data_IF_045378702488
#
_entry.id   IF_045378702488
#
_cell.length_a   1.000
_cell.length_b   1.000
_cell.length_c   1.000
_cell.angle_alpha   90.00
_cell.angle_beta   90.00
_cell.angle_gamma   90.00
#
_symmetry.space_group_name_H-M   'P 1'
#
loop_
_entity.id
_entity.type
_entity.pdbx_description
1 polymer ?
#
# COMPACT_ATOMS: atom_id res chain seq x y z
N UNK A 1 -60.75 -15.75 23.99
CA UNK A 1 -59.76 -16.10 22.74
C UNK A 1 -59.52 -15.03 22.58
N UNK A 2 -58.38 -14.36 23.13
CA UNK A 2 -57.57 -13.84 22.91
C UNK A 2 -56.76 -13.76 21.46
N UNK A 3 -56.92 -12.92 20.69
CA UNK A 3 -56.41 -12.64 19.52
C UNK A 3 -55.97 -11.03 18.83
N UNK A 4 -54.52 -10.82 19.77
CA UNK A 4 -54.05 -9.89 18.49
C UNK A 4 -52.73 -10.58 17.80
N UNK A 5 -52.79 -9.40 16.39
CA UNK A 5 -52.95 -9.99 15.36
C UNK A 5 -51.24 -9.11 14.94
N UNK A 6 -50.74 -10.13 15.23
CA UNK A 6 -48.57 -10.13 15.22
C UNK A 6 -48.74 -9.44 14.18
N UNK A 7 -47.66 -8.30 14.67
CA UNK A 7 -46.90 -7.61 13.76
C UNK A 7 -45.60 -8.61 12.54
N UNK A 8 -46.21 -8.04 11.64
CA UNK A 8 -45.45 -9.03 10.77
C UNK A 8 -44.46 -8.18 10.14
N UNK A 9 -43.16 -8.24 10.70
CA UNK A 9 -42.07 -7.11 10.42
C UNK A 9 -41.81 -7.16 8.33
N UNK A 10 -41.79 -6.25 8.14
CA UNK A 10 -41.06 -5.74 6.76
C UNK A 10 -40.20 -6.30 6.58
N UNK A 11 -40.18 -7.75 5.68
CA UNK A 11 -39.47 -8.47 4.72
C UNK A 11 -38.34 -7.36 4.29
N UNK A 12 -37.64 -6.32 4.79
CA UNK A 12 -36.37 -6.24 4.09
C UNK A 12 -35.82 -7.13 3.13
N UNK A 13 -35.63 -6.96 2.11
CA UNK A 13 -34.53 -7.78 1.68
C UNK A 13 -33.40 -7.14 1.76
N UNK A 14 -33.09 -8.09 2.76
CA UNK A 14 -31.55 -8.03 3.78
C UNK A 14 -31.01 -9.00 2.23
N UNK A 15 -30.22 -8.78 1.91
CA UNK A 15 -28.81 -9.58 1.67
C UNK A 15 -29.17 -9.83 0.19
N UNK A 16 -29.69 -10.03 -1.04
CA UNK A 16 -28.98 -10.54 -2.16
C UNK A 16 -28.01 -9.34 -1.87
N UNK A 17 -26.71 -10.24 -1.08
CA UNK A 17 -25.59 -9.84 -1.63
C UNK A 17 -25.52 -10.31 -3.25
N UNK A 18 -25.55 -9.49 -3.91
CA UNK A 18 -24.91 -9.23 -5.45
C UNK A 18 -23.67 -9.22 -5.10
N UNK A 19 -23.21 -10.50 -5.16
CA UNK A 19 -21.28 -10.19 -5.34
C UNK A 19 -21.39 -9.81 -6.80
N UNK A 20 -21.33 -8.37 -6.73
CA UNK A 20 -21.06 -8.08 -8.09
C UNK A 20 -19.41 -9.09 -8.36
N UNK A 21 -19.62 -9.77 -8.84
CA UNK A 21 -18.53 -9.82 -9.79
C UNK A 21 -17.82 -9.11 -10.96
N UNK A 22 -17.40 -8.12 -9.98
CA UNK A 22 -16.48 -6.98 -10.87
C UNK A 22 -15.25 -8.03 -10.99
N UNK A 23 -14.87 -8.44 -12.90
CA UNK A 23 -13.40 -8.58 -12.98
C UNK A 23 -12.71 -7.84 -12.21
N UNK A 24 -12.39 -7.98 -10.84
CA UNK A 24 -11.68 -6.65 -10.56
C UNK A 24 -10.21 -6.92 -10.14
N UNK A 25 -9.16 -5.85 -10.71
CA UNK A 25 -7.94 -5.83 -10.37
C UNK A 25 -7.72 -5.72 -9.12
N UNK A 26 -7.21 -6.73 -8.47
CA UNK A 26 -7.00 -6.56 -6.61
C UNK A 26 -5.96 -5.76 -6.44
N UNK A 27 -6.67 -5.14 -5.58
CA UNK A 27 -6.13 -3.43 -4.95
C UNK A 27 -5.04 -3.93 -4.39
N UNK A 28 -3.80 -2.63 -4.57
CA UNK A 28 -2.81 -3.26 -3.47
C UNK A 28 -3.76 -2.94 -1.75
N UNK A 29 -4.31 -2.50 -1.22
CA UNK A 29 -5.23 -2.40 0.31
C UNK A 29 -5.69 -3.93 -0.03
N UNK A 30 -6.25 -4.99 -1.09
CA UNK A 30 -6.92 -5.77 -0.97
C UNK A 30 -5.77 -6.96 -0.39
N UNK A 31 -4.68 -6.69 -1.20
CA UNK A 31 -3.49 -7.81 -1.06
C UNK A 31 -2.56 -7.90 0.00
N UNK A 32 -2.70 -6.33 0.85
CA UNK A 32 -2.26 -5.94 2.15
C UNK A 32 -3.52 -6.96 3.33
N UNK A 33 -4.35 -6.37 3.11
CA UNK A 33 -5.14 -7.12 4.35
C UNK A 33 -5.24 -8.83 3.66
N UNK A 34 -5.03 -9.31 2.70
CA UNK A 34 -4.14 -10.50 2.46
C UNK A 34 -3.43 -11.07 3.02
N UNK A 35 -2.25 -10.12 2.77
CA UNK A 35 -1.09 -10.91 3.55
C UNK A 35 -1.02 -10.41 4.88
N UNK A 36 -1.62 -9.75 5.32
CA UNK A 36 -1.78 -9.66 6.81
C UNK A 36 -2.37 -11.52 7.70
N UNK A 37 -3.14 -11.64 6.81
CA UNK A 37 -4.21 -12.89 7.01
C UNK A 37 -3.57 -14.43 6.69
N UNK A 38 -2.00 -13.89 5.59
CA UNK A 38 -1.32 -15.29 5.63
C UNK A 38 -1.87 -16.30 4.29
N UNK A 39 -2.95 -15.28 3.33
CA UNK A 39 -3.50 -15.54 2.04
C UNK A 39 -2.22 -15.33 1.12
N UNK A 40 -2.21 -13.77 0.82
CA UNK A 40 -0.89 -13.17 0.14
C UNK A 40 0.13 -13.64 0.64
N UNK A 41 1.60 -13.63 -0.26
CA UNK A 41 2.77 -13.63 -0.09
C UNK A 41 3.51 -12.37 -0.54
N UNK A 42 4.20 -12.34 0.08
CA UNK A 42 5.07 -11.04 0.42
C UNK A 42 5.53 -10.67 -1.46
N UNK A 43 5.43 -11.63 -2.16
CA UNK A 43 5.96 -11.07 -3.48
C UNK A 43 4.77 -11.03 -4.07
N UNK A 44 3.16 -11.06 -3.89
CA UNK A 44 1.81 -10.45 -4.49
C UNK A 44 1.97 -9.25 -3.94
N UNK A 45 2.03 -8.84 -2.55
CA UNK A 45 1.87 -7.64 -2.09
C UNK A 45 2.90 -6.59 -2.89
N UNK A 46 4.39 -7.19 -3.38
CA UNK A 46 5.04 -6.41 -4.28
C UNK A 46 4.75 -5.74 -5.18
N UNK A 47 4.37 -6.74 -6.36
CA UNK A 47 3.82 -7.38 -7.53
C UNK A 47 2.76 -6.15 -7.55
N UNK A 48 1.93 -6.22 -6.69
CA UNK A 48 0.38 -5.23 -6.70
C UNK A 48 0.87 -3.43 -6.36
N UNK A 49 1.93 -3.49 -5.66
CA UNK A 49 2.63 -2.14 -5.10
C UNK A 49 3.28 -1.45 -6.17
N UNK A 50 4.33 -2.92 -6.98
CA UNK A 50 4.88 -2.10 -7.88
C UNK A 50 4.05 -1.39 -9.40
N UNK A 51 3.07 -2.06 -9.30
CA UNK A 51 1.85 -1.82 -10.58
C UNK A 51 0.59 -0.98 -9.87
N UNK A 52 1.09 -0.40 -8.94
CA UNK A 52 0.00 0.25 -8.00
C UNK A 52 0.54 1.89 -7.82
N UNK A 53 -0.39 3.17 -7.79
CA UNK A 53 0.31 4.59 -7.77
C UNK A 53 -0.14 4.38 -5.81
N UNK A 54 1.05 4.79 -5.22
CA UNK A 54 0.96 5.40 -4.12
C UNK A 54 1.32 6.62 -3.92
N UNK A 55 0.57 7.26 -2.49
CA UNK A 55 0.98 8.32 -1.77
C UNK A 55 1.98 8.68 -0.88
N UNK A 56 3.06 9.21 -1.15
CA UNK A 56 3.87 9.77 0.19
C UNK A 56 3.63 11.48 0.33
N UNK A 57 4.09 11.17 1.85
CA UNK A 57 3.84 12.49 2.16
C UNK A 57 5.19 13.33 2.04
N UNK A 58 5.20 14.32 1.97
CA UNK A 58 6.38 15.28 1.70
C UNK A 58 6.03 16.65 2.40
N UNK A 59 7.24 17.39 3.75
CA UNK A 59 6.67 18.57 4.24
C UNK A 59 6.74 19.79 3.35
N UNK A 60 7.86 19.34 2.00
CA UNK A 60 7.82 20.48 0.60
C UNK A 60 6.79 19.92 -0.12
N UNK A 61 6.07 20.97 -0.54
CA UNK A 61 5.83 21.41 -1.85
C UNK A 61 6.04 20.35 -3.06
N UNK A 62 6.61 19.22 -3.71
CA UNK A 62 7.23 18.44 -4.92
C UNK A 62 6.25 19.32 -5.87
N UNK A 63 7.25 19.95 -6.64
CA UNK A 63 6.69 20.88 -7.88
C UNK A 63 7.18 19.56 -8.92
N UNK A 64 6.43 19.00 -9.65
CA UNK A 64 6.84 17.57 -11.21
C UNK A 64 7.60 18.17 -11.74
N UNK A 65 8.29 19.19 -12.11
CA UNK A 65 9.63 19.78 -12.90
C UNK A 65 10.72 19.25 -12.13
N UNK A 66 10.97 18.96 -10.64
CA UNK A 66 11.99 18.42 -10.79
C UNK A 66 11.80 17.06 -10.04
N UNK A 67 12.63 15.82 -10.82
CA UNK A 67 12.11 14.85 -10.37
C UNK A 67 12.67 14.05 -8.90
N UNK A 68 13.53 14.48 -8.55
CA UNK A 68 13.62 14.30 -6.82
C UNK A 68 12.77 14.59 -5.72
N UNK A 69 11.96 13.46 -4.96
CA UNK A 69 11.16 13.55 -4.47
C UNK A 69 11.82 12.91 -3.33
N UNK A 70 11.43 13.92 -1.93
CA UNK A 70 11.97 13.54 -1.01
C UNK A 70 11.05 13.40 -0.09
N UNK A 71 10.60 12.19 -0.06
CA UNK A 71 9.29 11.45 1.16
C UNK A 71 9.90 11.68 2.37
N UNK A 72 8.70 11.22 3.33
CA UNK A 72 8.65 11.65 4.62
C UNK A 72 9.60 10.45 4.83
N UNK A 73 10.56 10.80 5.91
CA UNK A 73 11.52 9.58 6.65
C UNK A 73 11.14 9.45 7.69
N UNK A 74 10.43 8.45 8.21
CA UNK A 74 10.16 8.09 9.28
C UNK A 74 11.79 6.97 10.03
N UNK A 75 11.23 6.38 11.61
CA UNK A 75 12.54 6.06 11.81
C UNK A 75 11.60 4.22 12.39
N UNK A 76 12.23 3.42 12.16
CA UNK A 76 11.28 2.55 12.65
C UNK A 76 12.25 2.49 14.46
N UNK A 77 11.59 1.65 15.56
CA UNK A 77 12.09 1.12 16.60
C UNK A 77 13.47 0.81 16.72
N UNK A 78 13.72 0.10 16.00
CA UNK A 78 15.07 -0.24 16.06
C UNK A 78 16.28 1.00 15.33
N UNK A 79 15.55 2.04 14.96
CA UNK A 79 16.57 3.28 14.17
C UNK A 79 16.88 2.96 12.64
N UNK A 80 16.27 2.40 12.05
CA UNK A 80 16.49 2.10 10.51
C UNK A 80 15.27 3.08 9.91
N UNK A 81 15.88 4.07 8.66
CA UNK A 81 15.41 4.68 8.08
C UNK A 81 14.41 3.98 7.25
N UNK A 82 12.84 4.36 7.41
CA UNK A 82 11.60 3.76 6.45
C UNK A 82 10.69 5.50 6.41
N UNK A 83 10.34 4.75 4.89
CA UNK A 83 9.42 5.74 3.88
C UNK A 83 7.81 5.49 4.23
N UNK A 84 7.54 6.42 4.68
CA UNK A 84 5.97 6.02 4.89
C UNK A 84 5.18 6.22 3.46
N UNK A 85 4.67 5.43 2.99
CA UNK A 85 3.82 5.21 1.56
C UNK A 85 2.06 4.90 2.04
N UNK A 86 1.58 5.44 1.14
CA UNK A 86 0.24 4.87 1.30
C UNK A 86 -0.67 4.67 0.11
N UNK A 87 -1.58 3.46 0.47
CA UNK A 87 -2.40 3.46 -0.81
C UNK A 87 -3.46 4.17 -0.88
N UNK A 88 -3.94 4.92 -0.49
CA UNK A 88 -4.87 6.08 -0.32
C UNK A 88 -4.54 7.18 0.54
N UNK A 89 -5.08 8.31 0.28
CA UNK A 89 -4.91 9.72 0.95
C UNK A 89 -5.98 10.19 2.93
N UNK A 90 -6.57 8.94 2.14
CA UNK A 90 -7.80 8.41 3.15
C UNK A 90 -7.07 8.03 4.50
N UNK A 91 -6.00 6.47 4.11
CA UNK A 91 -5.31 5.92 5.31
C UNK A 91 -4.34 6.80 5.56
N UNK A 92 -3.68 7.70 5.59
CA UNK A 92 -3.01 8.59 6.05
C UNK A 92 -3.48 9.29 7.07
N UNK A 93 -2.76 8.91 8.46
CA UNK A 93 -3.01 9.67 9.82
C UNK A 93 -3.06 10.93 9.70
N UNK A 94 -4.21 11.63 10.84
CA UNK A 94 -4.14 13.19 10.84
C UNK A 94 -2.60 14.06 11.54
N UNK A 95 -1.81 12.78 12.34
CA UNK A 95 -0.56 13.62 12.72
C UNK A 95 1.12 13.68 11.59
N UNK A 96 0.80 12.68 11.02
CA UNK A 96 1.05 13.05 9.73
C UNK A 96 1.21 14.04 8.76
N UNK A 97 0.07 13.82 8.10
CA UNK A 97 -0.84 15.62 7.92
C UNK A 97 -0.31 16.84 8.63
N UNK A 98 0.04 16.60 9.71
CA UNK A 98 0.18 18.28 10.63
C UNK A 98 1.28 18.39 10.31
N UNK A 99 2.33 17.29 9.76
CA UNK A 99 3.93 17.22 9.80
C UNK A 99 4.07 17.28 8.07
N UNK A 100 3.40 16.72 7.52
CA UNK A 100 3.63 16.90 6.15
C UNK A 100 2.03 16.92 5.41
N UNK A 101 2.03 17.86 4.76
CA UNK A 101 -0.12 18.40 4.43
C UNK A 101 0.39 18.04 2.83
N UNK A 102 1.89 17.80 1.99
CA UNK A 102 1.52 17.34 0.92
C UNK A 102 1.68 15.70 0.34
N UNK A 103 0.49 15.28 0.40
CA UNK A 103 0.42 14.24 -0.93
C UNK A 103 1.05 14.14 -1.81
N UNK A 104 1.60 13.15 -2.42
CA UNK A 104 2.37 12.82 -4.06
C UNK A 104 1.84 11.35 -4.47
N UNK A 105 1.64 11.59 -5.43
CA UNK A 105 1.33 10.35 -5.83
C UNK A 105 2.37 10.17 -6.52
N UNK A 106 2.94 8.76 -6.52
CA UNK A 106 3.78 8.51 -7.44
C UNK A 106 3.45 6.93 -7.39
N UNK A 107 3.96 5.98 -8.73
CA UNK A 107 4.36 4.93 -8.82
C UNK A 107 5.21 3.98 -8.34
N UNK A 108 4.93 3.06 -7.74
CA UNK A 108 5.52 1.91 -6.65
C UNK A 108 6.66 1.44 -6.83
N UNK A 109 6.90 1.33 -8.17
CA UNK A 109 8.10 1.58 -9.18
C UNK A 109 9.12 2.46 -9.19
N UNK A 110 8.43 3.80 -8.82
CA UNK A 110 9.68 5.05 -9.32
C UNK A 110 10.08 4.59 -7.81
N UNK A 111 9.22 4.57 -6.87
CA UNK A 111 9.66 4.52 -5.42
C UNK A 111 10.59 3.59 -5.26
N UNK A 112 10.62 2.48 -5.46
CA UNK A 112 11.78 1.40 -5.23
C UNK A 112 13.23 1.88 -5.69
N UNK A 113 12.50 2.71 -7.15
CA UNK A 113 14.19 2.92 -7.71
C UNK A 113 14.57 4.06 -7.09
N UNK A 114 13.81 4.94 -6.72
CA UNK A 114 14.22 6.02 -6.05
C UNK A 114 15.55 6.11 -4.73
N UNK A 115 14.16 5.26 -3.69
CA UNK A 115 15.04 5.02 -2.76
C UNK A 115 16.24 3.96 -2.48
N UNK A 116 17.02 4.52 -1.49
CA UNK A 116 18.49 3.52 -1.89
C UNK A 116 18.21 3.54 -0.38
N UNK A 117 18.87 1.99 0.38
CA UNK A 117 19.43 2.00 1.62
C UNK A 117 18.49 2.55 3.06
N UNK A 118 16.90 2.83 2.44
CA UNK A 118 15.89 2.77 3.61
C UNK A 118 14.78 1.62 3.61
N UNK A 119 14.16 1.63 4.60
CA UNK A 119 12.78 0.11 3.97
C UNK A 119 11.96 1.40 3.79
N UNK A 120 10.38 0.61 3.17
CA UNK A 120 9.51 1.38 2.82
C UNK A 120 8.38 0.93 3.98
N UNK A 121 7.49 1.47 4.23
CA UNK A 121 6.08 1.02 5.29
C UNK A 121 5.11 1.82 4.11
N UNK A 122 4.32 0.83 3.78
CA UNK A 122 2.72 0.61 3.38
C UNK A 122 1.61 0.91 4.12
N UNK A 123 0.77 1.97 4.07
CA UNK A 123 -0.17 1.82 5.02
C UNK A 123 0.07 1.61 6.52
N UNK A 124 1.16 2.84 6.66
CA UNK A 124 2.27 3.03 8.02
C UNK A 124 0.81 3.83 9.41
N UNK A 125 0.74 3.03 9.98
CA UNK A 125 -0.02 2.53 11.24
C UNK A 125 -1.52 2.47 11.52
N UNK A 126 -1.76 2.01 10.17
CA UNK A 126 -2.67 0.84 9.76
C UNK A 126 -2.36 -0.49 10.34
N UNK A 127 -3.62 -1.31 10.45
CA UNK A 127 -3.38 -2.78 11.18
C UNK A 127 -3.21 -3.64 10.16
N UNK A 128 -3.26 -3.31 8.59
CA UNK A 128 -3.25 -4.02 7.25
C UNK A 128 -1.81 -3.01 6.82
N UNK A 129 -1.30 -2.83 7.35
CA UNK A 129 0.30 -2.09 7.00
C UNK A 129 1.59 -3.32 6.46
N UNK A 130 1.93 -2.64 5.59
CA UNK A 130 3.17 -3.65 5.41
C UNK A 130 4.55 -3.12 5.40
N UNK A 131 5.36 -3.70 6.03
CA UNK A 131 6.78 -3.01 6.01
C UNK A 131 7.89 -4.23 5.85
N UNK A 132 8.64 -3.32 4.69
CA UNK A 132 9.12 -3.64 3.68
C UNK A 132 10.65 -2.93 4.37
N UNK A 133 11.73 -3.80 4.49
CA UNK A 133 12.89 -3.32 5.39
C UNK A 133 13.91 -3.26 3.67
N UNK A 134 15.31 -2.07 4.36
CA UNK A 134 15.61 -1.98 2.92
C UNK A 134 16.38 -3.34 2.20
N UNK A 135 16.81 -4.29 2.39
CA UNK A 135 17.30 -5.17 2.31
C UNK A 135 15.92 -5.59 1.31
N UNK A 136 15.10 -5.66 1.90
CA UNK A 136 13.66 -5.96 1.00
C UNK A 136 13.39 -5.31 -0.44
N UNK A 137 13.76 -4.01 -0.08
CA UNK A 137 13.89 -3.14 -0.95
C UNK A 137 14.58 -3.43 -2.35
N UNK A 138 16.18 -3.53 -1.99
CA UNK A 138 16.84 -3.77 -2.22
C UNK A 138 16.57 -5.32 -3.32
N UNK A 139 16.05 -6.09 -2.59
CA UNK A 139 15.75 -8.03 -3.17
C UNK A 139 14.75 -7.12 -4.98
N UNK A 140 13.45 -6.31 -3.77
CA UNK A 140 12.68 -6.42 -4.71
C UNK A 140 12.75 -5.36 -6.00
N UNK A 141 14.06 -4.80 -5.87
CA UNK A 141 14.52 -3.91 -7.21
C UNK A 141 15.08 -4.71 -8.07
N UNK A 142 15.85 -5.97 -7.07
CA UNK A 142 17.00 -6.59 -7.97
C UNK A 142 15.40 -7.49 -8.77
N UNK A 143 15.04 -8.32 -8.38
CA UNK A 143 13.75 -9.31 -8.61
C UNK A 143 12.94 -9.02 -9.80
N UNK A 144 12.43 -7.65 -9.53
CA UNK A 144 11.44 -6.79 -10.28
C UNK A 144 11.94 -6.03 -11.16
N UNK A 145 12.59 -5.51 -11.03
CA UNK A 145 13.56 -3.50 -11.70
C UNK A 145 14.02 -4.39 -12.75
N UNK A 146 15.33 -4.80 -12.34
CA UNK A 146 16.42 -5.25 -13.28
C UNK A 146 16.40 -6.72 -12.88
N UNK A 147 15.44 -7.51 -13.82
CA UNK A 147 15.89 -8.94 -14.11
C UNK A 147 16.60 -8.81 -15.03
N UNK A 148 17.76 -8.34 -15.39
CA UNK A 148 18.44 -7.99 -16.72
C UNK A 148 19.81 -7.81 -15.68
N UNK A 149 20.64 -9.24 -15.00
CA UNK A 149 21.70 -8.97 -15.20
C UNK A 149 22.81 -10.20 -15.38
N UNK A 150 22.05 -11.56 -14.97
CA UNK A 150 22.19 -12.68 -14.71
C UNK A 150 22.66 -13.61 -15.91
N UNK A 151 21.88 -12.86 -16.96
CA UNK A 151 21.79 -13.55 -18.28
C UNK A 151 23.01 -13.73 -19.22
N UNK A 152 24.06 -13.57 -19.05
CA UNK A 152 25.56 -13.27 -19.62
C UNK A 152 26.82 -13.45 -18.72
N UNK A 153 26.45 -14.23 -17.98
CA UNK A 153 27.94 -15.13 -17.16
C UNK A 153 27.97 -16.64 -17.43
N UNK A 154 27.66 -17.13 -18.98
CA UNK A 154 27.81 -18.33 -19.02
C UNK A 154 27.70 -18.40 -20.93
N UNK A 155 28.95 -18.15 -21.59
CA UNK A 155 29.11 -18.56 -22.43
C UNK A 155 30.47 -18.22 -23.58
#
# INVERSE_FOLDING_TARGET
>A
MTETPNTQPEQTPAAETTVEQAGTAVTLEQVLIQGRDGKAEAGEIIRAFLTSSVFFLSPEEVSDETGSVNPLTLQDNEGNPLIALFSTTENIPDDYKEHAPHAVEAPGVAIVQSITGAGIMIDAGQEHGFQISAEGVERIRTDFISPAEDAEAQQ
#
